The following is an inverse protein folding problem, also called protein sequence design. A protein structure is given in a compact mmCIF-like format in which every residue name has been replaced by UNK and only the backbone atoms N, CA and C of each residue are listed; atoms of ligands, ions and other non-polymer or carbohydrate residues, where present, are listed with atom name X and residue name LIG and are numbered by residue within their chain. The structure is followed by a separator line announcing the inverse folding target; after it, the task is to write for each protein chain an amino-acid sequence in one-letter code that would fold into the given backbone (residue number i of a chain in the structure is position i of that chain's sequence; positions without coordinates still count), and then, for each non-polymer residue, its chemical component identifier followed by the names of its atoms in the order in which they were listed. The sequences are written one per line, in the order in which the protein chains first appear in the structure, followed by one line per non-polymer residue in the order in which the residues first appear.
data_IF_449050639419
#
_entry.id   IF_449050639419
#
_cell.length_a   1.000
_cell.length_b   1.000
_cell.length_c   1.000
_cell.angle_alpha   90.00
_cell.angle_beta   90.00
_cell.angle_gamma   90.00
#
_symmetry.space_group_name_H-M   'P 1'
#
loop_
_entity.id
_entity.type
_entity.pdbx_description
1 polymer ?
#
# COMPACT_ATOMS: atom_id res chain seq x y z
N UNK A 1 -2.29 41.54 11.30
CA UNK A 1 -1.67 40.30 10.62
C UNK A 1 -0.17 39.92 10.90
N UNK A 2 -1.07 38.70 12.20
CA UNK A 2 0.76 39.14 12.34
C UNK A 2 1.26 37.20 11.56
N UNK A 3 2.02 37.85 11.23
CA UNK A 3 2.80 36.17 10.13
C UNK A 3 3.93 36.30 11.17
N UNK A 4 3.85 35.13 11.65
CA UNK A 4 4.83 34.10 12.29
C UNK A 4 5.88 33.70 10.91
N UNK A 5 7.08 33.99 11.46
CA UNK A 5 8.04 33.49 10.08
C UNK A 5 7.70 32.05 10.11
N UNK A 6 7.15 31.23 10.55
CA UNK A 6 7.23 29.32 10.73
C UNK A 6 6.15 28.86 9.49
N UNK A 7 5.52 29.80 8.90
CA UNK A 7 4.45 29.26 7.51
C UNK A 7 4.41 29.89 6.35
N UNK A 8 5.87 30.63 5.86
CA UNK A 8 5.71 30.06 4.17
C UNK A 8 6.88 29.15 4.09
N UNK A 9 5.86 27.89 3.24
CA UNK A 9 6.20 26.88 2.19
C UNK A 9 6.78 27.54 0.85
N UNK A 10 8.10 27.74 0.61
CA UNK A 10 8.55 27.80 -1.01
C UNK A 10 8.17 26.71 -1.95
N UNK A 11 7.65 25.52 -1.62
CA UNK A 11 7.24 24.23 -2.43
C UNK A 11 6.07 24.36 -2.90
N UNK A 12 5.58 24.19 -4.38
CA UNK A 12 4.49 24.58 -4.75
C UNK A 12 3.34 23.28 -4.43
N UNK A 13 2.50 23.79 -4.04
CA UNK A 13 1.34 22.57 -3.55
C UNK A 13 1.37 21.54 -3.98
N UNK A 14 1.33 20.95 -4.99
CA UNK A 14 1.29 19.70 -5.66
C UNK A 14 2.52 18.39 -5.35
N UNK A 15 3.65 19.45 -5.03
CA UNK A 15 5.17 18.68 -4.71
C UNK A 15 5.18 18.71 -3.07
N UNK A 16 3.77 19.25 -2.45
CA UNK A 16 4.47 19.52 -0.58
C UNK A 16 3.66 18.12 -0.09
N UNK A 17 4.49 17.21 0.71
CA UNK A 17 3.97 16.36 1.50
C UNK A 17 2.75 16.14 1.74
N UNK A 18 2.40 16.88 2.90
CA UNK A 18 1.19 16.92 3.31
C UNK A 18 -0.03 16.78 2.44
N UNK A 19 0.31 17.65 1.17
CA UNK A 19 -0.77 17.40 0.31
C UNK A 19 -0.89 16.41 -0.55
N UNK A 20 0.44 15.58 -0.69
CA UNK A 20 0.66 14.09 -1.39
C UNK A 20 -0.38 13.40 -0.79
N UNK A 21 -0.01 13.21 0.52
CA UNK A 21 -0.60 12.54 1.79
C UNK A 21 -2.64 12.61 2.03
N UNK A 22 -2.64 13.64 1.91
CA UNK A 22 -4.28 14.04 1.81
C UNK A 22 -4.68 13.64 0.10
N UNK A 23 -3.89 13.32 -0.92
CA UNK A 23 -4.73 13.10 -2.18
C UNK A 23 -4.58 11.39 -1.86
N UNK A 24 -3.37 10.65 -1.65
CA UNK A 24 -2.89 9.23 -0.98
C UNK A 24 -4.55 9.16 -0.48
N UNK A 25 -4.62 9.52 0.23
CA UNK A 25 -5.44 9.31 1.19
C UNK A 25 -7.20 9.40 0.94
N UNK A 26 -7.63 10.23 0.47
CA UNK A 26 -9.24 10.39 -0.85
C UNK A 26 -8.59 9.32 -1.68
N UNK A 27 -7.74 8.70 -2.23
CA UNK A 27 -7.21 8.19 -3.39
C UNK A 27 -8.44 6.76 -2.72
N UNK A 28 -9.40 6.24 -4.12
CA UNK A 28 -9.87 4.87 -3.95
C UNK A 28 -8.96 3.95 -3.85
N UNK A 29 -8.40 3.32 -4.22
CA UNK A 29 -7.35 2.60 -3.60
C UNK A 29 -6.38 2.71 -2.19
N UNK A 30 -5.90 3.63 -1.88
CA UNK A 30 -5.09 3.77 -1.22
C UNK A 30 -5.65 4.30 0.41
N UNK A 31 -7.15 4.68 -0.06
CA UNK A 31 -7.96 5.12 1.02
C UNK A 31 -8.24 3.61 2.16
N UNK A 32 -8.03 2.39 1.84
CA UNK A 32 -8.47 1.10 2.47
C UNK A 32 -7.90 1.25 3.68
N UNK A 33 -6.75 1.77 3.77
CA UNK A 33 -5.85 1.73 4.53
C UNK A 33 -6.40 1.96 6.09
N UNK A 34 -6.91 3.19 5.72
CA UNK A 34 -8.14 4.13 6.51
C UNK A 34 -9.02 3.50 7.17
N UNK A 35 -9.47 2.01 6.10
CA UNK A 35 -10.68 1.44 6.67
C UNK A 35 -10.92 1.24 8.33
N UNK A 36 -11.83 1.14 8.79
CA UNK A 36 -12.16 0.08 9.45
C UNK A 36 -11.32 -1.48 9.51
N UNK A 37 -11.53 -1.97 10.62
CA UNK A 37 -10.96 -3.23 10.03
C UNK A 37 -11.49 -4.01 8.89
N UNK A 38 -13.33 -4.45 9.76
CA UNK A 38 -14.23 -5.38 8.88
C UNK A 38 -14.07 -4.54 7.01
N UNK A 39 -14.24 -3.47 7.21
CA UNK A 39 -14.26 -2.84 5.78
C UNK A 39 -13.21 -3.35 5.39
N UNK A 40 -12.08 -3.07 5.73
CA UNK A 40 -10.68 -3.60 5.23
C UNK A 40 -10.58 -4.63 4.98
N UNK A 41 -10.62 -5.84 5.72
CA UNK A 41 -10.88 -7.05 5.63
C UNK A 41 -11.62 -7.62 4.53
N UNK A 42 -13.07 -7.22 4.39
CA UNK A 42 -14.06 -7.18 3.17
C UNK A 42 -13.33 -7.04 1.42
N UNK A 43 -12.22 -5.75 1.56
CA UNK A 43 -11.73 -5.29 0.30
C UNK A 43 -10.78 -6.47 0.28
N UNK A 44 -9.78 -6.85 1.16
CA UNK A 44 -8.84 -7.99 1.00
C UNK A 44 -9.42 -9.11 0.59
N UNK A 45 -10.37 -9.75 1.17
CA UNK A 45 -11.06 -10.92 0.48
C UNK A 45 -12.13 -10.65 -0.62
N UNK A 46 -12.76 -9.61 -0.95
CA UNK A 46 -12.86 -9.38 -2.62
C UNK A 46 -11.70 -9.22 -3.54
N UNK A 47 -11.02 -8.41 -3.43
CA UNK A 47 -9.41 -8.90 -4.48
C UNK A 47 -9.57 -10.04 -4.36
N UNK A 48 -8.79 -10.87 -3.32
CA UNK A 48 -8.68 -12.74 -3.22
C UNK A 48 -9.55 -13.57 -4.28
N UNK A 49 -11.09 -13.03 -4.28
CA UNK A 49 -12.09 -14.01 -4.57
C UNK A 49 -12.03 -13.87 -6.14
N UNK A 50 -12.23 -12.42 -6.85
CA UNK A 50 -11.94 -12.40 -8.30
C UNK A 50 -10.28 -12.61 -8.35
N UNK A 51 -9.40 -12.33 -8.09
CA UNK A 51 -8.02 -12.89 -8.36
C UNK A 51 -8.09 -14.66 -8.45
N UNK A 52 -8.59 -15.41 -7.28
CA UNK A 52 -8.75 -16.61 -7.51
C UNK A 52 -9.67 -17.09 -8.73
N UNK A 53 -11.31 -16.63 -8.67
CA UNK A 53 -11.63 -16.51 -9.76
C UNK A 53 -10.97 -16.22 -11.40
N UNK A 54 -10.25 -15.33 -11.64
CA UNK A 54 -9.38 -15.49 -12.74
C UNK A 54 -8.55 -16.54 -13.05
N UNK A 55 -7.72 -16.77 -11.84
CA UNK A 55 -6.76 -17.88 -11.96
C UNK A 55 -7.19 -18.93 -11.98
N UNK A 56 -8.53 -19.32 -11.83
CA UNK A 56 -9.11 -21.12 -12.06
C UNK A 56 -9.03 -21.43 -13.74
N UNK A 57 -9.35 -20.91 -14.62
CA UNK A 57 -9.10 -21.09 -16.41
C UNK A 57 -7.21 -21.97 -16.27
N UNK A 58 -6.78 -21.69 -15.31
CA UNK A 58 -5.26 -22.06 -15.89
C UNK A 58 -5.31 -22.74 -14.63
N UNK A 59 -5.84 -23.02 -13.72
CA UNK A 59 -5.78 -24.27 -12.90
C UNK A 59 -6.71 -25.66 -13.38
N UNK A 60 -7.78 -25.29 -14.07
CA UNK A 60 -7.99 -25.80 -14.46
C UNK A 60 -7.52 -27.12 -15.52
N UNK A 61 -6.96 -25.72 -16.53
CA UNK A 61 -6.01 -26.27 -17.48
C UNK A 61 -4.98 -27.64 -17.21
N UNK A 62 -3.95 -27.17 -16.06
CA UNK A 62 -3.35 -27.63 -15.54
C UNK A 62 -3.73 -29.28 -14.86
N UNK A 63 -5.06 -29.00 -13.87
CA UNK A 63 -5.41 -29.90 -13.16
C UNK A 63 -6.82 -29.86 -13.16
N UNK A 64 -7.65 -30.63 -14.65
CA UNK A 64 -8.62 -30.93 -14.85
C UNK A 64 -10.03 -31.33 -13.81
N UNK A 65 -10.85 -30.95 -13.60
CA UNK A 65 -11.85 -31.92 -12.60
C UNK A 65 -12.05 -32.95 -12.13
N UNK A 66 -12.44 -33.31 -13.05
CA UNK A 66 -12.58 -34.75 -12.88
C UNK A 66 -11.66 -35.97 -12.39
N UNK A 67 -10.51 -35.26 -12.29
CA UNK A 67 -9.46 -36.16 -12.10
C UNK A 67 -8.56 -35.80 -11.06
N UNK A 68 -8.33 -34.30 -10.86
CA UNK A 68 -8.03 -33.81 -9.96
C UNK A 68 -8.56 -32.41 -8.92
N UNK A 69 -9.79 -32.56 -8.34
CA UNK A 69 -10.39 -31.65 -8.02
C UNK A 69 -9.79 -30.63 -6.86
N UNK A 70 -9.25 -31.29 -5.91
CA UNK A 70 -8.22 -30.90 -4.77
C UNK A 70 -7.11 -29.89 -5.38
N UNK A 71 -6.16 -30.65 -6.43
CA UNK A 71 -5.19 -30.00 -6.99
C UNK A 71 -5.77 -28.80 -7.48
N UNK A 72 -6.68 -28.93 -8.32
CA UNK A 72 -7.41 -27.63 -8.99
C UNK A 72 -7.40 -26.43 -8.01
N UNK A 73 -8.54 -26.55 -6.98
CA UNK A 73 -9.03 -25.86 -5.99
C UNK A 73 -7.75 -24.83 -5.05
N UNK A 74 -6.47 -26.12 -4.86
CA UNK A 74 -5.76 -25.56 -4.06
C UNK A 74 -4.19 -24.60 -5.03
N UNK A 75 -4.27 -24.73 -6.55
CA UNK A 75 -3.92 -24.30 -7.64
C UNK A 75 -4.31 -22.89 -7.97
N UNK A 76 -5.54 -23.10 -7.76
CA UNK A 76 -6.07 -21.52 -8.09
C UNK A 76 -6.19 -20.48 -7.06
N UNK A 77 -5.89 -21.33 -5.63
CA UNK A 77 -6.16 -20.55 -4.62
C UNK A 77 -4.53 -19.67 -4.47
N UNK A 78 -3.34 -20.51 -5.08
CA UNK A 78 -2.64 -20.00 -4.58
C UNK A 78 -2.41 -19.00 -5.57
N UNK A 79 -2.54 -19.30 -7.08
CA UNK A 79 -2.73 -17.95 -8.19
C UNK A 79 -2.97 -16.59 -7.63
N UNK A 80 -4.64 -16.90 -7.11
CA UNK A 80 -5.75 -15.83 -6.05
C UNK A 80 -4.46 -14.94 -5.11
N UNK A 81 -4.05 -16.07 -4.28
CA UNK A 81 -2.92 -15.43 -3.33
C UNK A 81 -1.75 -14.88 -4.03
N UNK A 82 -1.07 -14.97 -5.37
CA UNK A 82 -0.19 -14.23 -5.75
C UNK A 82 -0.97 -12.92 -5.90
N UNK A 83 -1.56 -12.93 -6.90
CA UNK A 83 -2.30 -10.99 -6.92
C UNK A 83 -2.60 -10.24 -5.98
N UNK A 84 -2.98 -11.02 -5.15
CA UNK A 84 -3.53 -10.18 -4.03
C UNK A 84 -1.98 -9.89 -3.15
N UNK A 85 -0.92 -10.40 -3.04
CA UNK A 85 0.11 -10.36 -2.47
C UNK A 85 1.24 -9.26 -3.00
N UNK A 86 0.75 -8.48 -4.71
CA UNK A 86 1.06 -8.07 -5.59
C UNK A 86 0.36 -6.38 -5.02
N UNK A 87 -0.93 -6.64 -5.11
CA UNK A 87 -2.37 -5.50 -4.57
C UNK A 87 -1.59 -5.25 -3.17
N UNK A 88 -1.13 -6.06 -2.26
CA UNK A 88 -0.84 -5.21 -0.85
C UNK A 88 0.13 -4.97 -0.95
N UNK A 89 1.69 -5.09 -1.82
CA UNK A 89 2.44 -4.89 -1.73
C UNK A 89 2.59 -3.65 -2.53
N UNK A 90 1.88 -3.47 -3.73
CA UNK A 90 1.28 -1.79 -4.44
C UNK A 90 1.13 -1.01 -3.38
N UNK A 91 -0.34 -1.52 -2.26
CA UNK A 91 -0.23 -0.55 -1.56
C UNK A 91 0.60 0.01 -0.23
N UNK A 92 1.61 -1.04 -0.14
CA UNK A 92 2.36 -0.52 0.99
C UNK A 92 3.39 0.18 0.72
N UNK A 93 3.90 0.06 -0.69
CA UNK A 93 4.76 0.87 -1.09
C UNK A 93 4.10 2.49 -1.36
N UNK A 94 3.02 2.44 -1.72
CA UNK A 94 2.58 4.09 -1.64
C UNK A 94 2.39 4.92 -0.83
N UNK A 95 1.83 3.55 0.75
CA UNK A 95 2.16 4.43 1.98
C UNK A 95 3.58 4.65 2.78
N UNK A 96 4.37 3.96 2.11
CA UNK A 96 5.98 3.75 2.08
C UNK A 96 6.31 5.10 1.53
N UNK A 97 6.28 5.56 0.81
CA UNK A 97 6.82 6.28 -0.21
C UNK A 97 6.34 7.83 0.53
N UNK A 98 5.30 7.72 0.92
CA UNK A 98 4.29 8.68 2.02
C UNK A 98 4.98 9.38 3.17
N UNK A 99 4.88 8.19 3.88
CA UNK A 99 6.10 8.16 4.92
C UNK A 99 6.92 8.53 4.84
N UNK A 100 7.96 8.01 3.81
CA UNK A 100 9.70 8.39 3.75
C UNK A 100 9.45 10.14 3.48
N UNK A 101 8.74 10.74 2.61
CA UNK A 101 8.56 11.89 2.33
C UNK A 101 8.07 13.05 3.40
N UNK A 102 7.29 12.73 4.27
CA UNK A 102 6.91 13.34 5.33
C UNK A 102 7.96 13.45 6.60
N UNK A 103 9.10 12.42 6.86
CA UNK A 103 10.04 11.98 7.25
C UNK A 103 10.89 13.47 7.28
N UNK A 104 11.41 13.31 5.68
CA UNK A 104 12.57 13.76 5.05
C UNK A 104 12.66 15.18 5.57
N UNK A 105 13.86 16.04 5.85
CA UNK A 105 14.47 17.30 6.88
C UNK A 105 14.40 17.95 5.04
N UNK A 106 14.97 17.67 4.18
CA UNK A 106 15.17 18.48 2.76
C UNK A 106 14.40 17.76 1.75
N UNK A 107 13.50 18.74 1.39
CA UNK A 107 12.58 18.10 -0.03
C UNK A 107 13.12 19.09 -0.96
N UNK A 108 13.58 18.29 -1.83
CA UNK A 108 13.82 18.39 -3.16
C UNK A 108 12.37 19.10 -3.92
N UNK A 109 12.69 19.90 -4.40
CA UNK A 109 11.32 20.87 -5.26
C UNK A 109 12.05 21.16 -6.73
N UNK A 110 10.64 21.29 -7.46
CA UNK A 110 10.79 22.43 -8.74
C UNK A 110 9.54 23.57 -9.13
N UNK A 111 10.79 24.95 -9.26
CA UNK A 111 9.80 25.84 -9.26
C UNK A 111 9.67 26.08 -11.39
N UNK A 112 7.97 26.31 -11.98
CA UNK A 112 7.83 26.24 -13.16
C UNK A 112 8.83 26.68 -13.82
N UNK A 113 9.51 26.60 -14.65
CA UNK A 113 10.98 26.67 -15.06
C UNK A 113 11.47 26.18 -16.39
N UNK A 114 12.78 26.52 -16.68
CA UNK A 114 13.85 25.62 -16.99
C UNK A 114 15.34 25.43 -15.78
N UNK A 115 14.81 25.41 -14.79
CA UNK A 115 15.93 25.66 -14.06
C UNK A 115 16.14 24.28 -13.42
N UNK A 116 17.40 23.59 -12.70
CA UNK A 116 17.29 22.90 -11.39
C UNK A 116 16.64 22.92 -10.50
N UNK A 117 15.92 22.11 -9.99
CA UNK A 117 15.58 21.60 -8.37
C UNK A 117 16.07 22.25 -7.37
N UNK A 118 15.22 22.81 -6.41
CA UNK A 118 16.14 23.94 -5.43
C UNK A 118 15.26 22.69 -4.28
N UNK A 119 16.27 22.85 -2.95
CA UNK A 119 15.90 22.16 -2.05
C UNK A 119 15.70 23.21 -0.49
N UNK A 120 14.38 22.71 -0.24
CA UNK A 120 14.10 23.47 0.80
C UNK A 120 14.28 22.66 2.34
N UNK A 121 14.84 23.23 3.02
CA UNK A 121 14.78 22.70 4.71
C UNK A 121 13.85 22.62 5.35
N UNK A 122 12.61 21.81 6.07
CA UNK A 122 11.40 22.00 6.88
C UNK A 122 12.02 22.27 7.88
N UNK A 123 11.38 23.58 7.92
CA UNK A 123 11.06 24.05 9.63
C UNK A 123 10.98 22.95 10.70
N UNK A 124 11.58 23.16 12.17
CA UNK A 124 11.41 22.44 13.05
C UNK A 124 10.19 22.06 13.21
N UNK A 125 9.00 23.41 13.34
CA UNK A 125 7.87 22.86 13.72
C UNK A 125 7.09 22.45 12.65
N UNK A 126 7.25 21.87 11.68
CA UNK A 126 6.62 21.36 10.05
C UNK A 126 7.23 19.74 10.31
N UNK A 127 8.39 19.67 10.28
CA UNK A 127 9.11 18.11 10.67
C UNK A 127 8.70 17.60 11.91
N UNK A 128 8.02 18.32 12.98
CA UNK A 128 7.54 17.75 14.07
C UNK A 128 6.17 17.53 13.85
N UNK A 129 5.45 18.39 13.03
CA UNK A 129 3.89 18.10 13.25
C UNK A 129 3.69 16.52 11.43
N UNK A 130 4.68 16.21 10.98
CA UNK A 130 4.71 15.58 10.06
C UNK A 130 5.08 13.82 10.38
N UNK A 131 5.74 14.41 11.31
CA UNK A 131 6.62 12.78 12.91
C UNK A 131 5.39 12.52 13.49
N UNK A 132 4.66 13.97 13.79
CA UNK A 132 3.60 13.17 14.62
C UNK A 132 2.33 12.89 13.48
N UNK A 133 1.77 12.92 12.66
CA UNK A 133 1.14 12.37 11.61
C UNK A 133 1.69 11.05 11.11
N UNK A 134 3.07 10.53 11.16
CA UNK A 134 3.63 9.53 10.70
C UNK A 134 3.59 8.04 11.88
N UNK A 135 3.50 9.09 13.16
CA UNK A 135 3.27 8.20 13.85
C UNK A 135 2.06 7.78 14.42
N UNK A 136 1.03 8.47 14.26
CA UNK A 136 0.07 8.25 14.54
C UNK A 136 -1.50 7.48 13.58
N UNK A 137 -0.97 8.18 12.19
CA UNK A 137 -1.83 7.90 11.23
C UNK A 137 -0.70 6.89 10.00
N UNK A 138 0.04 6.94 9.61
CA UNK A 138 0.52 6.49 8.37
C UNK A 138 1.22 4.46 9.43
N UNK A 139 2.03 4.84 10.89
CA UNK A 139 2.68 4.23 10.74
C UNK A 139 1.54 2.78 11.29
N UNK A 140 0.25 2.56 11.75
CA UNK A 140 -0.39 1.89 12.10
C UNK A 140 -1.09 1.31 10.94
N UNK A 141 -1.19 2.29 9.46
CA UNK A 141 -1.21 1.54 8.62
C UNK A 141 -0.50 0.32 7.76
N UNK A 142 0.77 0.86 7.84
CA UNK A 142 1.48 -0.04 7.22
C UNK A 142 1.52 -0.88 8.00
N UNK A 143 1.76 -0.74 9.23
CA UNK A 143 1.43 -2.35 10.29
C UNK A 143 1.10 -3.19 10.02
N UNK A 144 -0.97 -2.59 10.01
CA UNK A 144 -1.93 -3.78 9.14
C UNK A 144 -1.08 -4.19 8.04
N UNK A 145 -1.25 -3.17 6.68
CA UNK A 145 -0.68 -3.80 5.33
C UNK A 145 0.26 -5.57 5.66
N UNK A 146 1.35 -4.61 6.55
CA UNK A 146 2.94 -5.50 6.51
C UNK A 146 1.98 -6.87 7.52
N UNK A 147 1.29 -6.96 8.46
CA UNK A 147 0.74 -7.80 9.07
C UNK A 147 -0.09 -9.04 8.14
N UNK A 148 -1.12 -8.32 7.36
CA UNK A 148 -1.87 -8.69 6.12
C UNK A 148 -0.80 -9.34 4.87
N UNK A 149 0.09 -8.85 5.09
CA UNK A 149 1.27 -9.55 4.02
C UNK A 149 1.84 -10.80 4.23
N UNK A 150 2.52 -10.83 5.25
CA UNK A 150 2.67 -11.92 6.44
C UNK A 150 1.38 -13.60 6.79
N UNK A 151 0.42 -12.71 6.66
CA UNK A 151 -1.00 -14.08 6.71
C UNK A 151 -0.76 -14.36 5.49
N UNK A 152 -0.50 -13.47 4.07
CA UNK A 152 -1.16 -13.94 2.76
C UNK A 152 -0.30 -14.87 2.43
N UNK A 153 0.74 -14.68 2.57
CA UNK A 153 2.29 -15.36 2.71
C UNK A 153 2.21 -16.46 3.24
N UNK A 154 2.08 -16.85 4.75
CA UNK A 154 1.94 -17.81 5.36
C UNK A 154 0.69 -19.21 4.62
N UNK A 155 -0.19 -18.56 4.44
CA UNK A 155 -1.61 -19.26 3.89
C UNK A 155 -0.75 -20.27 2.79
N UNK A 156 -0.66 -18.98 1.49
CA UNK A 156 0.35 -19.39 0.63
C UNK A 156 1.45 -20.54 0.37
N UNK A 157 2.26 -20.45 1.62
CA UNK A 157 3.16 -21.43 2.33
C UNK A 157 2.42 -22.85 2.07
N UNK A 158 1.12 -22.78 3.19
CA UNK A 158 0.58 -24.07 3.18
C UNK A 158 0.11 -24.53 2.08
N UNK A 159 -0.34 -23.80 1.31
CA UNK A 159 -1.29 -24.40 0.01
C UNK A 159 -0.10 -24.62 -1.13
N UNK A 160 1.31 -24.77 -0.97
CA UNK A 160 2.25 -25.33 -1.95
C UNK A 160 2.52 -26.39 -0.57
N UNK A 161 2.58 -26.58 0.25
CA UNK A 161 3.23 -27.81 0.71
C UNK A 161 1.81 -28.96 1.09
N UNK A 162 0.55 -28.11 0.46
CA UNK A 162 -0.79 -29.35 0.50
C UNK A 162 -0.34 -30.04 -1.42
N UNK A 163 -0.08 -28.96 -1.96
CA UNK A 163 -0.10 -29.07 -3.20
C UNK A 163 1.19 -30.40 -3.35
N UNK A 164 2.40 -30.65 -2.81
CA UNK A 164 3.41 -31.28 -2.65
C UNK A 164 3.15 -32.45 -2.04
N UNK A 165 1.79 -32.71 -1.12
CA UNK A 165 1.77 -33.88 -0.37
C UNK A 165 0.34 -34.95 -1.00
N UNK A 166 -0.28 -33.71 -2.17
CA UNK A 166 -1.38 -34.39 -2.83
C UNK A 166 -0.50 -35.23 -4.22
#
# INVERSE_FOLDING_TARGET
MNNSPTTFCPVPEEQQPLNEYDQLKESWFFSWGNMEMVCYIRKVTWVWFWATLIFTPIAWASFPFDRYPIKLILSANLGGMFLLSLVLLRLYLGWRYIRDRLQTEKLTYEESGWYDGQIWRKPEAVLQRDRLIVSYQIAPILARIQQTSFIVVAIAIGLISGLWLL
#
